data_IF_359890058752
#
_entry.id   IF_359890058752
#
_cell.length_a   1.000
_cell.length_b   1.000
_cell.length_c   1.000
_cell.angle_alpha   90.00
_cell.angle_beta   90.00
_cell.angle_gamma   90.00
#
_symmetry.space_group_name_H-M   'P 1'
#
loop_
_entity.id
_entity.type
_entity.pdbx_description
1 polymer ?
#
# COMPACT_ATOMS: atom_id res chain seq x y z
N UNK A 1 -48.83 9.49 20.00
CA UNK A 1 -47.54 9.41 19.09
C UNK A 1 -47.97 9.55 17.66
N UNK A 2 -47.47 10.58 16.59
CA UNK A 2 -48.24 10.62 15.58
C UNK A 2 -47.44 9.76 14.88
N UNK A 3 -48.45 9.15 14.00
CA UNK A 3 -48.57 8.06 12.99
C UNK A 3 -47.52 8.61 11.92
N UNK A 4 -47.25 9.69 11.36
CA UNK A 4 -45.78 10.33 10.56
C UNK A 4 -44.85 9.95 11.56
N UNK A 5 -44.64 10.30 12.55
CA UNK A 5 -43.46 9.80 13.40
C UNK A 5 -42.57 8.35 13.31
N UNK A 6 -43.78 7.57 13.40
CA UNK A 6 -44.28 5.82 13.19
C UNK A 6 -43.39 5.78 12.07
N UNK A 7 -43.92 6.29 10.97
CA UNK A 7 -43.72 5.97 9.67
C UNK A 7 -42.61 6.85 8.90
N UNK A 8 -42.25 7.67 9.55
CA UNK A 8 -40.43 8.04 9.37
C UNK A 8 -39.65 7.43 10.11
N UNK A 9 -39.98 7.02 11.14
CA UNK A 9 -38.67 5.74 11.88
C UNK A 9 -38.67 4.58 11.27
N UNK A 10 -40.05 4.01 10.85
CA UNK A 10 -39.57 2.81 9.96
C UNK A 10 -38.84 2.93 8.57
N UNK A 11 -39.55 4.00 7.65
CA UNK A 11 -38.27 4.51 6.50
C UNK A 11 -36.75 4.92 7.24
N UNK A 12 -36.48 5.34 8.37
CA UNK A 12 -35.13 5.51 8.61
C UNK A 12 -34.47 3.85 8.89
N UNK A 13 -35.32 3.47 9.56
CA UNK A 13 -34.80 1.96 9.92
C UNK A 13 -34.43 1.40 9.23
N UNK A 14 -35.33 1.32 7.90
CA UNK A 14 -35.25 0.42 6.57
C UNK A 14 -34.27 1.02 5.53
N UNK A 15 -34.49 2.46 5.81
CA UNK A 15 -32.83 3.15 4.92
C UNK A 15 -31.42 2.61 5.74
N UNK A 16 -31.68 2.78 6.72
CA UNK A 16 -30.38 2.28 7.85
C UNK A 16 -30.33 0.83 7.95
N UNK A 17 -31.42 -0.09 7.45
CA UNK A 17 -31.10 -1.55 7.17
C UNK A 17 -30.95 -1.75 5.54
N UNK A 18 -30.57 -0.88 4.29
CA UNK A 18 -30.71 -0.92 3.14
C UNK A 18 -29.43 -0.54 2.58
N UNK A 19 -29.14 0.19 3.67
CA UNK A 19 -28.14 1.14 3.84
C UNK A 19 -26.95 0.85 4.52
N UNK A 20 -27.30 -0.33 5.66
CA UNK A 20 -26.36 -1.71 5.89
C UNK A 20 -25.73 -2.43 4.49
N UNK A 21 -24.85 -1.75 4.19
CA UNK A 21 -23.96 -1.86 3.75
C UNK A 21 -23.52 -3.70 3.42
N UNK A 22 -23.69 -3.75 2.12
CA UNK A 22 -22.83 -4.29 1.91
C UNK A 22 -21.21 -3.52 1.71
N UNK A 23 -20.30 -4.02 2.99
CA UNK A 23 -19.78 -3.07 3.29
C UNK A 23 -18.77 -3.18 1.70
N UNK A 24 -17.96 -2.47 1.29
CA UNK A 24 -17.22 -1.65 -0.08
C UNK A 24 -16.35 -2.69 0.85
N UNK A 25 -16.21 -3.65 1.02
CA UNK A 25 -14.89 -4.33 1.48
C UNK A 25 -13.63 -3.63 0.90
N UNK A 26 -12.82 -2.77 1.00
CA UNK A 26 -12.08 -1.92 0.06
C UNK A 26 -10.67 -3.16 -0.37
N UNK A 27 -11.07 -3.10 -1.77
CA UNK A 27 -10.45 -4.16 -2.57
C UNK A 27 -9.12 -4.09 -2.74
N UNK A 28 -8.79 -3.34 -2.02
CA UNK A 28 -7.35 -2.72 -2.46
C UNK A 28 -6.09 -2.87 -1.27
N UNK A 29 -5.06 -3.19 -1.38
CA UNK A 29 -3.75 -3.62 -0.77
C UNK A 29 -2.98 -2.49 -0.69
N UNK A 30 -2.34 -1.59 0.60
CA UNK A 30 -1.88 -0.59 0.93
C UNK A 30 -0.59 -1.06 0.51
N UNK A 31 0.19 -0.02 -0.37
CA UNK A 31 1.18 0.17 -0.56
C UNK A 31 2.44 0.72 0.10
N UNK A 32 3.26 0.75 1.05
CA UNK A 32 3.78 1.64 1.84
C UNK A 32 5.61 1.46 1.01
N UNK A 33 6.03 2.18 0.09
CA UNK A 33 7.41 2.55 -0.63
C UNK A 33 7.93 3.57 0.67
N UNK A 34 9.94 3.05 0.59
CA UNK A 34 9.77 3.90 0.95
C UNK A 34 10.10 5.37 0.49
N UNK A 35 9.97 6.28 1.36
CA UNK A 35 10.48 7.52 1.24
C UNK A 35 11.84 7.97 0.18
N UNK A 36 12.65 7.74 0.43
CA UNK A 36 13.82 7.38 -0.07
C UNK A 36 15.05 8.58 0.47
N UNK A 37 14.82 9.34 1.33
CA UNK A 37 15.59 10.48 2.32
C UNK A 37 16.87 10.60 1.49
N UNK A 38 16.77 11.12 0.69
CA UNK A 38 17.90 10.89 -0.47
C UNK A 38 18.84 9.13 -0.97
N UNK A 39 17.96 8.68 -0.64
CA UNK A 39 18.83 7.10 -1.10
C UNK A 39 18.17 6.78 -2.28
N UNK A 40 18.88 6.20 -3.29
CA UNK A 40 18.25 5.60 -4.44
C UNK A 40 17.13 4.42 -4.51
N UNK A 41 17.65 3.59 -3.66
CA UNK A 41 16.21 2.66 -3.29
C UNK A 41 15.13 2.89 -2.71
N UNK A 42 14.95 4.14 -2.45
CA UNK A 42 13.88 4.48 -2.14
C UNK A 42 12.95 4.98 -3.78
N UNK A 43 13.64 5.93 -4.54
CA UNK A 43 12.87 5.85 -5.93
C UNK A 43 12.62 5.20 -6.67
N UNK A 44 13.55 4.24 -6.62
CA UNK A 44 13.39 2.96 -7.19
C UNK A 44 11.60 2.56 -6.75
N UNK A 45 11.91 2.18 -5.50
CA UNK A 45 10.51 1.90 -4.85
C UNK A 45 9.52 2.54 -4.75
N UNK A 46 9.71 3.35 -5.21
CA UNK A 46 8.12 4.61 -5.13
C UNK A 46 8.07 4.60 -6.96
N UNK A 47 8.91 4.67 -7.55
CA UNK A 47 8.39 4.14 -8.91
C UNK A 47 7.75 2.83 -9.74
N UNK A 48 8.09 1.99 -8.92
CA UNK A 48 7.76 0.59 -9.09
C UNK A 48 6.49 0.62 -8.23
N UNK A 49 6.04 1.37 -7.20
CA UNK A 49 4.97 1.30 -6.65
C UNK A 49 4.21 2.43 -7.64
N UNK A 50 4.48 3.16 -7.72
CA UNK A 50 3.90 3.89 -9.12
C UNK A 50 3.31 2.79 -10.30
N UNK A 51 4.18 2.46 -10.99
CA UNK A 51 3.85 1.36 -12.50
C UNK A 51 2.66 0.54 -11.63
N UNK A 52 2.75 -0.27 -10.09
CA UNK A 52 1.48 -1.23 -10.31
C UNK A 52 0.39 -0.46 -9.45
N UNK A 53 0.23 0.94 -9.38
CA UNK A 53 -1.07 1.41 -9.37
C UNK A 53 -1.21 2.17 -10.30
N UNK A 54 -0.95 1.99 -11.56
CA UNK A 54 -1.40 3.09 -12.78
C UNK A 54 -1.34 1.65 -13.87
N UNK A 55 -0.53 0.56 -14.16
CA UNK A 55 -0.39 -0.02 -15.17
C UNK A 55 -0.56 -1.38 -14.72
N UNK A 56 -0.39 -2.19 -13.63
CA UNK A 56 -0.56 -3.61 -12.97
C UNK A 56 -1.79 -3.93 -12.66
N UNK A 57 -2.17 -2.98 -10.99
CA UNK A 57 -3.73 -3.08 -10.74
C UNK A 57 -4.32 -2.26 -10.03
N UNK A 58 -4.58 -0.91 -11.21
CA UNK A 58 -4.74 0.33 -10.89
C UNK A 58 -6.78 -0.19 -10.05
N UNK A 59 -6.64 0.59 -9.36
CA UNK A 59 -8.03 0.71 -8.44
C UNK A 59 -7.96 -0.55 -7.12
N UNK A 60 -7.09 -1.14 -7.54
CA UNK A 60 -6.64 -2.87 -6.39
C UNK A 60 -5.00 -2.48 -5.53
N UNK A 61 -4.93 -1.17 -5.49
CA UNK A 61 -3.72 -1.39 -4.80
C UNK A 61 -3.64 0.29 -4.28
N UNK A 62 -3.33 1.06 -3.51
CA UNK A 62 -3.31 2.39 -3.44
C UNK A 62 -1.86 2.40 -2.46
N UNK A 63 -1.20 3.52 -2.72
CA UNK A 63 -0.05 3.84 -2.15
C UNK A 63 -0.21 4.48 -0.21
N UNK A 64 0.65 4.41 -0.15
CA UNK A 64 0.68 5.04 1.72
C UNK A 64 1.23 6.07 1.90
N UNK A 65 1.42 7.69 1.87
CA UNK A 65 2.47 8.18 2.29
C UNK A 65 3.24 7.75 3.44
N UNK A 66 4.37 7.10 3.24
CA UNK A 66 5.11 6.86 4.43
C UNK A 66 6.17 8.01 5.57
N UNK A 67 5.94 9.14 4.97
CA UNK A 67 6.64 10.68 5.42
C UNK A 67 5.37 10.45 6.52
N UNK A 68 3.85 11.13 6.15
CA UNK A 68 2.49 11.63 6.34
C UNK A 68 2.30 10.12 7.49
N UNK A 69 2.36 9.04 7.35
CA UNK A 69 2.30 8.07 8.56
C UNK A 69 2.89 7.91 9.39
N UNK A 70 4.65 7.71 9.27
CA UNK A 70 5.55 8.35 10.02
C UNK A 70 5.27 9.25 11.13
N UNK A 71 4.45 10.01 10.81
CA UNK A 71 4.39 11.93 11.40
C UNK A 71 2.72 11.50 11.90
N UNK A 72 2.31 10.69 12.08
CA UNK A 72 1.04 9.99 12.86
C UNK A 72 -0.24 10.34 12.44
N UNK A 73 -0.18 10.89 10.68
CA UNK A 73 -1.25 11.62 9.93
C UNK A 73 -2.24 10.61 10.34
N UNK A 74 -3.38 11.70 10.95
CA UNK A 74 -4.60 10.58 11.30
C UNK A 74 -4.92 9.67 9.74
N UNK A 75 -5.44 9.88 8.95
CA UNK A 75 -5.72 8.98 7.70
C UNK A 75 -4.99 7.95 7.47
N UNK A 76 -3.38 8.50 7.29
CA UNK A 76 -2.70 6.66 6.80
C UNK A 76 -2.77 6.16 7.68
N UNK A 77 -2.66 6.45 9.65
CA UNK A 77 -3.07 5.73 10.27
C UNK A 77 -3.83 5.03 10.50
N UNK A 78 -5.35 5.49 10.11
CA UNK A 78 -6.55 4.89 10.01
C UNK A 78 -6.37 3.50 8.73
N UNK A 79 -6.25 4.13 7.67
CA UNK A 79 -5.73 2.92 6.53
C UNK A 79 -4.63 1.93 7.10
N UNK A 80 -3.82 2.23 6.87
CA UNK A 80 -2.66 1.26 7.79
C UNK A 80 -3.31 0.09 9.15
N UNK A 81 -4.16 0.33 9.96
CA UNK A 81 -4.71 0.07 11.09
C UNK A 81 -5.73 -0.97 10.69
N UNK A 82 -6.87 -0.46 9.19
CA UNK A 82 -7.46 -1.51 9.32
C UNK A 82 -7.89 -2.28 7.45
N UNK A 83 -6.59 -1.89 6.77
CA UNK A 83 -6.50 -2.13 5.53
C UNK A 83 -5.12 -3.28 5.46
N UNK A 84 -4.83 -4.33 4.77
CA UNK A 84 -3.79 -4.80 3.75
C UNK A 84 -3.08 -4.21 4.07
N UNK A 85 -1.78 -4.12 4.15
CA UNK A 85 -0.33 -3.72 3.81
C UNK A 85 0.91 -4.33 3.53
N UNK A 86 1.35 -3.93 2.21
CA UNK A 86 3.04 -4.26 2.31
C UNK A 86 3.96 -3.11 2.33
N UNK A 87 4.91 -3.68 2.75
CA UNK A 87 6.12 -2.88 2.40
C UNK A 87 6.88 -3.11 1.61
N UNK A 88 7.85 -1.87 0.71
CA UNK A 88 8.48 -1.60 0.04
C UNK A 88 9.90 -0.36 0.89
N UNK A 89 10.76 -1.44 1.28
CA UNK A 89 12.03 -1.14 2.10
C UNK A 89 13.25 -1.13 1.25
N UNK A 90 13.41 -0.02 1.08
CA UNK A 90 14.50 0.66 -0.34
C UNK A 90 16.05 0.28 0.38
N UNK A 91 16.28 -0.46 1.88
CA UNK A 91 17.45 -0.42 2.50
C UNK A 91 17.21 -1.77 3.34
N UNK A 92 18.43 -2.37 3.93
CA UNK A 92 18.48 -3.04 5.34
C UNK A 92 17.89 -2.50 6.57
N UNK A 93 17.70 -1.52 6.70
CA UNK A 93 16.96 -0.75 7.89
C UNK A 93 16.00 -1.09 7.77
N UNK A 94 14.81 -1.08 6.79
CA UNK A 94 13.77 -1.77 6.86
C UNK A 94 12.52 -0.50 7.96
N UNK A 95 12.65 0.93 7.60
CA UNK A 95 12.12 1.70 8.48
C UNK A 95 10.69 1.57 8.22
N UNK A 96 10.08 1.27 6.90
CA UNK A 96 8.43 1.28 7.10
C UNK A 96 8.00 -0.21 7.74
N UNK A 97 8.60 -1.25 7.49
CA UNK A 97 8.35 -2.35 8.38
C UNK A 97 8.20 -2.37 9.29
N UNK A 98 9.14 -1.97 10.16
CA UNK A 98 9.58 -1.69 11.69
C UNK A 98 8.24 -0.60 12.38
N UNK A 99 8.03 0.57 11.75
CA UNK A 99 7.27 1.03 12.21
C UNK A 99 6.05 0.74 12.18
N UNK A 100 5.52 -0.07 11.40
CA UNK A 100 4.08 -0.92 11.02
C UNK A 100 4.06 -1.43 12.42
N UNK A 101 5.00 -2.35 12.69
CA UNK A 101 5.03 -3.11 13.82
C UNK A 101 5.32 -2.81 14.95
N UNK A 102 5.97 -1.17 15.42
CA UNK A 102 6.07 -0.82 16.13
C UNK A 102 4.16 -0.26 16.79
N UNK A 103 3.70 -0.08 15.91
CA UNK A 103 1.78 -0.07 15.86
C UNK A 103 1.25 -1.15 16.21
N UNK A 104 1.87 -2.41 16.65
CA UNK A 104 1.55 -3.63 16.79
C UNK A 104 0.70 -4.23 15.37
N UNK A 105 1.14 -3.70 14.25
CA UNK A 105 0.11 -4.32 13.15
C UNK A 105 1.83 -5.06 11.70
N UNK A 106 1.60 -6.11 11.84
CA UNK A 106 2.08 -7.19 10.78
C UNK A 106 1.81 -6.39 9.16
N UNK A 107 2.43 -6.24 8.06
CA UNK A 107 2.28 -6.49 6.75
C UNK A 107 2.24 -7.46 6.68
N UNK A 108 1.49 -8.24 5.45
CA UNK A 108 0.81 -9.46 4.91
C UNK A 108 2.32 -10.06 3.97
N UNK A 109 3.07 -9.14 3.39
CA UNK A 109 4.08 -9.37 2.69
C UNK A 109 5.23 -7.98 3.18
N UNK A 110 6.66 -8.20 3.29
CA UNK A 110 7.89 -7.48 3.23
C UNK A 110 8.29 -7.51 3.02
N UNK A 111 9.44 -6.73 1.42
CA UNK A 111 9.68 -6.65 0.30
C UNK A 111 11.44 -5.36 1.09
N UNK A 112 12.51 -6.23 0.92
CA UNK A 112 13.27 -5.30 1.21
C UNK A 112 14.40 -5.83 -0.08
N UNK A 113 14.63 -4.33 -0.37
CA UNK A 113 15.29 -4.75 -1.40
C UNK A 113 16.65 -4.97 -1.53
N UNK A 114 17.91 -5.09 -0.51
CA UNK A 114 18.50 -5.95 -0.35
C UNK A 114 18.36 -6.98 -0.15
N UNK A 115 17.43 -7.66 -0.01
CA UNK A 115 17.26 -8.94 -0.16
C UNK A 115 16.94 -9.84 -1.33
N UNK A 116 15.46 -8.96 -1.77
CA UNK A 116 14.98 -9.24 -2.96
C UNK A 116 16.13 -9.08 -3.85
N UNK A 117 16.96 -8.23 -4.67
CA UNK A 117 17.80 -8.13 -5.73
C UNK A 117 18.95 -8.78 -5.85
N UNK A 118 19.57 -9.36 -6.14
CA UNK A 118 21.22 -9.43 -6.00
C UNK A 118 21.91 -9.10 -5.72
N UNK A 119 23.32 -9.34 -5.23
CA UNK A 119 24.04 -8.23 -5.06
C UNK A 119 24.46 -7.59 -6.03
N UNK A 120 24.66 -7.50 -6.98
CA UNK A 120 24.98 -6.91 -8.07
C UNK A 120 24.25 -5.81 -8.67
N UNK A 121 23.07 -6.26 -8.71
CA UNK A 121 21.92 -5.57 -8.73
C UNK A 121 21.59 -4.56 -7.83
N UNK A 122 21.91 -4.88 -6.53
CA UNK A 122 21.48 -3.82 -5.18
C UNK A 122 22.83 -3.06 -5.24
N UNK A 123 23.75 -3.26 -5.52
CA UNK A 123 25.04 -2.17 -5.77
C UNK A 123 24.78 -1.32 -7.02
N UNK A 124 23.72 -1.78 -8.22
CA UNK A 124 23.64 -0.79 -9.07
C UNK A 124 22.43 0.32 -8.71
N UNK A 125 21.36 -0.13 -7.93
CA UNK A 125 20.19 0.42 -7.56
C UNK A 125 21.29 1.41 -6.56
N UNK A 126 21.85 0.84 -5.69
CA UNK A 126 22.60 1.88 -4.62
C UNK A 126 23.80 3.49 -5.66
N UNK A 127 24.16 2.56 -6.63
CA UNK A 127 24.91 3.37 -7.49
C UNK A 127 24.36 4.20 -8.58
N UNK A 128 22.57 4.03 -8.32
CA UNK A 128 21.67 5.05 -9.59
C UNK A 128 21.88 6.40 -9.33
N UNK A 129 20.69 6.77 -9.77
CA UNK A 129 20.19 8.11 -9.67
C UNK A 129 18.92 8.18 -8.50
N UNK A 130 19.40 9.61 -8.32
CA UNK A 130 18.21 9.69 -6.82
C UNK A 130 16.64 9.92 -7.42
N UNK A 131 16.84 10.64 -8.95
CA UNK A 131 15.46 11.37 -9.14
C UNK A 131 14.18 10.28 -9.76
N UNK A 132 13.20 10.32 -9.43
CA UNK A 132 12.36 9.13 -9.78
C UNK A 132 12.23 9.07 -11.58
N UNK A 133 12.32 10.06 -12.29
CA UNK A 133 12.37 9.88 -13.61
C UNK A 133 13.43 9.04 -14.06
N UNK A 134 14.62 8.82 -13.95
CA UNK A 134 15.05 7.95 -14.59
C UNK A 134 15.18 6.69 -13.83
N UNK A 135 14.26 6.09 -12.96
CA UNK A 135 14.15 4.55 -12.89
C UNK A 135 12.61 4.68 -14.01
N UNK A 136 12.26 5.29 -14.49
CA UNK A 136 10.69 4.95 -15.05
C UNK A 136 10.42 3.72 -15.99
N UNK A 137 11.53 3.08 -16.99
CA UNK A 137 12.05 2.47 -17.62
C UNK A 137 13.21 1.27 -17.52
N UNK A 138 13.37 1.85 -16.28
CA UNK A 138 14.72 0.68 -16.11
C UNK A 138 14.00 -0.63 -15.91
N UNK A 139 14.88 -1.54 -16.33
CA UNK A 139 14.68 -3.38 -16.08
C UNK A 139 14.51 -3.69 -14.18
N UNK A 140 15.20 -3.10 -13.51
CA UNK A 140 14.85 -3.12 -12.05
C UNK A 140 13.89 -2.93 -11.49
N UNK A 141 13.22 -1.57 -11.93
CA UNK A 141 12.12 -1.18 -11.16
C UNK A 141 11.15 -1.96 -12.01
N UNK A 142 10.64 -2.67 -13.34
CA UNK A 142 10.09 -3.41 -14.10
C UNK A 142 9.84 -4.76 -13.21
N UNK A 143 10.95 -5.38 -12.83
CA UNK A 143 11.07 -6.64 -12.13
C UNK A 143 10.68 -6.06 -10.68
N UNK A 144 10.68 -5.27 -9.85
CA UNK A 144 10.37 -4.87 -8.59
C UNK A 144 8.66 -5.02 -8.92
N UNK A 145 8.59 -3.70 -10.06
CA UNK A 145 6.75 -3.66 -9.93
C UNK A 145 6.06 -4.60 -10.04
N UNK A 146 6.41 -5.70 -11.01
CA UNK A 146 6.03 -6.97 -11.22
C UNK A 146 6.08 -8.11 -9.72
N UNK A 147 7.04 -7.73 -8.83
CA UNK A 147 6.92 -9.01 -7.94
C UNK A 147 5.84 -8.03 -7.05
N UNK A 148 5.70 -6.94 -6.40
CA UNK A 148 4.63 -6.25 -5.82
C UNK A 148 3.51 -6.67 -6.40
N UNK A 149 3.38 -6.39 -7.85
CA UNK A 149 1.47 -6.65 -8.31
C UNK A 149 1.39 -8.34 -7.96
N UNK A 150 2.10 -9.19 -8.36
CA UNK A 150 2.06 -11.20 -8.41
C UNK A 150 1.69 -11.04 -6.90
N UNK A 151 2.02 -10.37 -5.51
CA UNK A 151 2.08 -10.42 -4.52
C UNK A 151 0.95 -9.76 -3.83
N UNK A 152 0.29 -8.46 -4.55
CA UNK A 152 -0.73 -7.99 -4.35
C UNK A 152 -2.23 -8.65 -4.96
N UNK A 153 -1.70 -9.24 -6.08
CA UNK A 153 -2.95 -10.30 -6.75
C UNK A 153 -3.21 -11.22 -5.52
N UNK A 154 -1.85 -11.89 -5.11
CA UNK A 154 -2.35 -13.38 -4.53
C UNK A 154 -2.84 -13.08 -2.83
N UNK A 155 -2.51 -11.80 -2.87
CA UNK A 155 -3.31 -11.86 -1.16
C UNK A 155 -4.56 -10.95 -1.41
N UNK A 156 -5.14 -10.28 -2.30
CA UNK A 156 -6.38 -9.71 -2.72
C UNK A 156 -7.37 -11.15 -3.16
N UNK A 157 -6.83 -12.02 -3.84
CA UNK A 157 -7.30 -13.65 -4.00
C UNK A 157 -7.54 -13.91 -2.59
N UNK A 158 -6.34 -14.68 -1.42
CA UNK A 158 -6.47 -14.94 -0.23
C UNK A 158 -7.40 -14.29 0.65
N UNK A 159 -7.36 -13.28 0.77
CA UNK A 159 -8.45 -12.67 1.14
C UNK A 159 -9.97 -12.23 0.47
N UNK A 160 -10.16 -12.98 -0.33
CA UNK A 160 -11.38 -13.22 -1.19
C UNK A 160 -12.68 -11.99 -1.67
N UNK A 161 -11.25 -10.93 -2.10
CA UNK A 161 -11.53 -9.45 -2.09
C UNK A 161 -11.35 -9.32 -3.63
N UNK A 162 -11.44 -10.13 -4.70
CA UNK A 162 -11.24 -10.66 -6.16
C UNK A 162 -11.44 -11.84 -6.16
#
# INVERSE_FOLDING_TARGET
>A
MSWKKRLMKSLTDQMEKKVKIKMFKPKFIGLLSCSGEDFPGGSISRVATRKVLTEFLPGMTTAICVPLFLNGNEQETKFVKNFPCITIDGCEKACVKKSLEAMGKKPVESINLSEFFSKDEYKQIMSGPIHDLDWNDNPLTLKLAEHIAILSAKHLKEMNMI
#
